data_IF_604942475482
#
_entry.id   IF_604942475482
#
_cell.length_a   1.000
_cell.length_b   1.000
_cell.length_c   1.000
_cell.angle_alpha   90.00
_cell.angle_beta   90.00
_cell.angle_gamma   90.00
#
_symmetry.space_group_name_H-M   'P 1'
#
loop_
_entity.id
_entity.type
_entity.pdbx_description
1 polymer ?
#
# COMPACT_ATOMS: atom_id res chain seq x y z
N UNK A 1 -7.20 -2.84 -3.36
CA UNK A 1 -7.55 -1.08 -3.43
C UNK A 1 -8.78 -1.19 -2.00
N UNK A 2 -8.99 -0.28 -0.84
CA UNK A 2 -9.92 -0.70 0.28
C UNK A 2 -11.60 -0.47 -0.50
N UNK A 3 -11.81 -0.30 -1.37
CA UNK A 3 -13.18 0.25 -1.61
C UNK A 3 -13.69 -0.98 -2.17
N UNK A 4 -12.70 -1.47 -3.04
CA UNK A 4 -13.29 -2.76 -4.18
C UNK A 4 -13.17 -4.64 -3.03
N UNK A 5 -12.28 -4.13 -2.13
CA UNK A 5 -12.26 -5.13 -1.39
C UNK A 5 -13.98 -5.23 -0.23
N UNK A 6 -14.22 -3.89 0.25
CA UNK A 6 -15.29 -4.33 0.99
C UNK A 6 -16.59 -4.20 0.50
N UNK A 7 -16.54 -3.62 -0.94
CA UNK A 7 -17.51 -4.33 -1.66
C UNK A 7 -17.95 -5.55 -2.65
N UNK A 8 -16.28 -6.61 -2.25
CA UNK A 8 -16.59 -7.80 -2.67
C UNK A 8 -17.27 -8.66 -1.33
N UNK A 9 -16.29 -7.99 0.01
CA UNK A 9 -16.81 -9.02 1.21
C UNK A 9 -17.89 -8.88 1.10
N UNK A 10 -19.34 -7.30 1.52
CA UNK A 10 -20.46 -7.19 0.92
C UNK A 10 -20.99 -7.81 0.27
N UNK A 11 -20.83 -8.10 -0.76
CA UNK A 11 -20.90 -9.16 -2.38
C UNK A 11 -21.34 -10.26 -1.88
N UNK A 12 -20.66 -10.80 -0.92
CA UNK A 12 -20.87 -12.31 -0.21
C UNK A 12 -21.77 -12.39 1.02
N UNK A 13 -22.52 -11.34 1.17
CA UNK A 13 -23.74 -11.51 2.48
C UNK A 13 -23.04 -11.45 3.80
N UNK A 14 -21.60 -10.45 3.87
CA UNK A 14 -21.15 -10.18 4.84
C UNK A 14 -21.51 -8.81 4.93
N UNK A 15 -21.94 -8.60 6.41
CA UNK A 15 -22.02 -7.21 6.99
C UNK A 15 -20.82 -6.65 7.64
N UNK A 16 -19.84 -5.60 6.49
CA UNK A 16 -19.00 -5.81 7.10
C UNK A 16 -18.70 -4.14 8.60
N UNK A 17 -17.87 -4.69 9.80
CA UNK A 17 -18.21 -3.64 10.49
C UNK A 17 -16.45 -3.38 10.87
N UNK A 18 -16.01 -2.36 10.19
CA UNK A 18 -14.57 -2.05 9.89
C UNK A 18 -14.53 -0.57 10.83
N UNK A 19 -13.09 -0.11 11.34
CA UNK A 19 -13.19 1.52 11.62
C UNK A 19 -11.37 1.51 11.26
N UNK A 20 -11.53 2.49 10.29
CA UNK A 20 -9.79 2.40 10.50
C UNK A 20 -9.17 3.75 10.94
N UNK A 21 -8.26 4.12 11.46
CA UNK A 21 -7.71 4.65 11.88
C UNK A 21 -7.00 5.82 11.47
N UNK A 22 -7.50 7.31 12.23
CA UNK A 22 -7.42 8.46 11.58
C UNK A 22 -5.24 8.73 11.82
N UNK A 23 -5.12 7.38 12.05
CA UNK A 23 -3.15 7.63 12.29
C UNK A 23 -2.92 6.92 11.16
N UNK A 24 -3.34 6.48 10.37
CA UNK A 24 -3.21 4.86 9.36
C UNK A 24 -2.25 5.79 8.04
N UNK A 25 -1.18 5.38 7.58
CA UNK A 25 -0.92 6.43 6.56
C UNK A 25 -1.41 5.73 5.26
N UNK A 26 -1.41 6.56 4.18
CA UNK A 26 -2.15 6.02 2.96
C UNK A 26 -1.09 5.87 1.94
N UNK A 27 -1.16 3.92 1.33
CA UNK A 27 -0.26 4.12 0.49
C UNK A 27 -1.01 4.55 -0.94
N UNK A 28 -0.23 5.48 -1.14
CA UNK A 28 -0.47 6.33 -2.37
C UNK A 28 0.09 5.64 -3.82
N UNK A 29 -0.66 5.69 -5.01
CA UNK A 29 -0.12 4.84 -6.42
C UNK A 29 1.14 5.61 -6.48
N UNK A 30 1.57 6.56 -6.82
CA UNK A 30 3.11 6.65 -6.63
C UNK A 30 3.64 5.87 -6.00
N UNK A 31 3.54 5.59 -4.33
CA UNK A 31 4.49 4.43 -3.65
C UNK A 31 4.92 3.31 -4.80
N UNK A 32 3.45 2.52 -5.89
CA UNK A 32 3.69 1.27 -5.71
C UNK A 32 4.90 1.52 -7.02
N UNK A 33 4.78 3.22 -8.06
CA UNK A 33 5.30 3.06 -9.30
C UNK A 33 6.91 2.92 -8.53
N UNK A 34 7.59 3.93 -7.11
CA UNK A 34 8.99 3.75 -6.62
C UNK A 34 9.14 3.19 -6.47
N UNK A 35 8.51 1.44 -5.64
CA UNK A 35 8.62 0.53 -5.64
C UNK A 35 9.29 -0.51 -6.59
N UNK A 36 8.53 -0.32 -7.30
CA UNK A 36 8.51 -0.86 -9.24
C UNK A 36 10.14 -0.42 -9.43
N UNK A 37 10.05 1.21 -9.68
CA UNK A 37 11.29 1.55 -10.69
C UNK A 37 12.54 1.31 -9.48
N UNK A 38 12.57 1.12 -8.57
CA UNK A 38 13.15 0.73 -7.45
C UNK A 38 13.98 -0.95 -7.88
N UNK A 39 12.68 -1.80 -7.84
CA UNK A 39 13.12 -2.77 -8.10
C UNK A 39 13.89 -3.25 -9.22
N UNK A 40 13.35 -2.60 -10.69
CA UNK A 40 13.99 -2.38 -11.99
C UNK A 40 15.19 -1.94 -11.76
N UNK A 41 15.14 -0.54 -10.80
CA UNK A 41 17.18 -0.30 -10.38
C UNK A 41 18.34 -1.16 -10.24
N UNK A 42 17.37 -1.86 -9.10
CA UNK A 42 18.65 -2.77 -8.68
C UNK A 42 18.90 -3.87 -9.29
N UNK A 43 17.98 -4.33 -10.18
CA UNK A 43 17.94 -5.95 -11.10
C UNK A 43 18.12 -6.60 -10.58
N UNK A 44 19.54 -7.52 -10.89
CA UNK A 44 20.11 -8.70 -10.27
C UNK A 44 19.59 -8.72 -8.53
N UNK A 45 20.15 -7.19 -7.70
CA UNK A 45 19.99 -7.09 -6.55
C UNK A 45 18.52 -6.65 -5.79
N UNK A 46 17.63 -7.15 -6.67
CA UNK A 46 16.41 -7.04 -6.50
C UNK A 46 15.81 -7.25 -5.25
N UNK A 47 15.00 -6.87 -4.11
CA UNK A 47 14.38 -7.21 -2.53
C UNK A 47 13.65 -7.82 -3.20
N UNK A 48 12.49 -8.93 -3.91
CA UNK A 48 11.49 -9.00 -4.75
C UNK A 48 10.36 -8.59 -3.74
N UNK A 49 9.96 -7.27 -3.82
CA UNK A 49 8.56 -6.40 -3.27
C UNK A 49 7.77 -7.07 -4.07
N UNK A 50 6.43 -6.65 -3.52
CA UNK A 50 5.32 -7.00 -3.97
C UNK A 50 5.04 -6.14 -5.27
N UNK A 51 5.79 -5.01 -5.32
CA UNK A 51 5.41 -4.12 -5.82
C UNK A 51 4.22 -3.16 -5.65
N UNK A 52 3.87 -3.02 -4.43
CA UNK A 52 2.64 -2.61 -4.02
C UNK A 52 2.97 -0.97 -3.40
N UNK A 53 4.22 -0.53 -2.98
CA UNK A 53 4.24 0.47 -2.51
C UNK A 53 4.93 0.27 -1.35
N UNK A 54 4.78 -0.43 -0.46
CA UNK A 54 4.84 -1.10 1.11
C UNK A 54 6.27 -0.24 1.79
N UNK A 55 7.27 -0.66 0.93
CA UNK A 55 8.70 -0.01 1.47
C UNK A 55 8.37 1.17 1.65
N UNK A 56 8.18 2.27 0.47
CA UNK A 56 8.56 3.50 0.02
C UNK A 56 7.33 4.29 1.13
N UNK A 57 6.13 3.45 1.29
CA UNK A 57 4.61 4.14 2.42
C UNK A 57 5.19 4.07 3.71
N UNK A 58 6.15 3.18 4.16
CA UNK A 58 6.32 2.99 5.56
C UNK A 58 7.86 4.27 5.97
N UNK A 59 8.48 4.61 4.64
CA UNK A 59 9.71 4.94 4.58
C UNK A 59 9.29 6.72 4.84
N UNK A 60 8.43 6.94 3.97
CA UNK A 60 7.70 8.24 4.16
C UNK A 60 6.72 8.58 5.89
N UNK A 61 6.49 7.43 6.18
CA UNK A 61 6.11 7.77 7.40
C UNK A 61 7.41 7.53 8.86
N UNK A 62 8.21 6.94 7.88
CA UNK A 62 9.41 7.05 9.41
C UNK A 62 9.84 8.19 8.99
N UNK A 63 10.55 9.07 7.67
CA UNK A 63 10.49 10.02 7.15
C UNK A 63 9.31 11.42 7.66
N UNK A 64 8.80 11.22 8.27
CA UNK A 64 7.32 12.30 8.57
C UNK A 64 7.22 13.01 7.48
N UNK A 65 6.64 12.44 6.24
CA UNK A 65 6.43 12.81 5.11
C UNK A 65 4.99 12.40 4.60
N UNK A 66 5.02 11.34 5.19
CA UNK A 66 3.62 10.51 4.92
C UNK A 66 2.45 11.35 5.40
N UNK A 67 1.38 11.42 4.42
CA UNK A 67 0.35 11.40 4.94
C UNK A 67 -0.99 10.70 5.37
#
# INVERSE_FOLDING_TARGET
MLSAEIAEVEQSGVKVNLCISDRATLCLPLHAEEDTLEELRLGDGAYGSTRQGIAPCYGDRVMKKAF
#
